data_IF_907710726800
#
_entry.id   IF_907710726800
#
_cell.length_a   1.000
_cell.length_b   1.000
_cell.length_c   1.000
_cell.angle_alpha   90.00
_cell.angle_beta   90.00
_cell.angle_gamma   90.00
#
_symmetry.space_group_name_H-M   'P 1'
#
loop_
_entity.id
_entity.type
_entity.pdbx_description
1 polymer ?
#
# COMPACT_ATOMS: atom_id res chain seq x y z
N UNK A 1 -13.01 4.59 -7.01
CA UNK A 1 -12.28 5.04 -5.93
C UNK A 1 -12.16 3.57 -5.12
N UNK A 2 -12.26 2.52 -5.22
CA UNK A 2 -13.08 1.37 -3.89
C UNK A 2 -11.87 0.23 -3.74
N UNK A 3 -10.66 0.33 -4.29
CA UNK A 3 -10.02 -1.05 -4.15
C UNK A 3 -8.75 -0.37 -2.69
N UNK A 4 -8.89 0.63 -2.41
CA UNK A 4 -8.13 1.05 -1.48
C UNK A 4 -9.09 0.70 0.12
N UNK A 5 -10.44 1.17 -0.08
CA UNK A 5 -11.14 0.86 0.53
C UNK A 5 -11.95 -0.39 0.86
N UNK A 6 -11.62 -1.51 0.12
CA UNK A 6 -11.54 -2.93 0.59
C UNK A 6 -10.44 -3.43 0.62
N UNK A 7 -9.51 -2.50 1.48
CA UNK A 7 -8.40 -3.09 2.22
C UNK A 7 -8.37 -2.90 3.61
N UNK A 8 -7.49 -3.93 4.16
CA UNK A 8 -7.88 -3.81 5.62
C UNK A 8 -7.39 -2.47 6.31
N UNK A 9 -7.90 -1.53 7.09
CA UNK A 9 -7.62 -0.60 7.78
C UNK A 9 -5.87 -0.33 7.61
N UNK A 10 -5.48 -1.09 8.33
CA UNK A 10 -4.09 -1.17 8.84
C UNK A 10 -3.54 -1.14 7.56
N UNK A 11 -3.48 -1.23 6.43
CA UNK A 11 -2.84 -0.78 5.01
C UNK A 11 -3.22 0.33 4.83
N UNK A 12 -4.86 0.78 4.75
CA UNK A 12 -4.89 1.56 3.73
C UNK A 12 -4.12 3.38 4.13
N UNK A 13 -4.34 3.39 5.97
CA UNK A 13 -3.83 4.21 6.57
C UNK A 13 -2.40 4.72 5.98
N UNK A 14 -1.43 3.58 5.92
CA UNK A 14 -0.13 3.58 5.53
C UNK A 14 0.40 3.96 4.10
N UNK A 15 -0.65 3.62 3.12
CA UNK A 15 -0.64 3.76 1.84
C UNK A 15 -1.16 4.72 1.64
N UNK A 16 -2.77 5.19 2.17
CA UNK A 16 -3.19 6.85 2.03
C UNK A 16 -1.88 7.96 2.66
N UNK A 17 -1.31 7.83 3.78
CA UNK A 17 -0.08 8.54 3.96
C UNK A 17 1.10 8.60 3.16
N UNK A 18 1.02 7.79 2.48
CA UNK A 18 2.43 7.19 1.70
C UNK A 18 2.34 7.93 0.42
N UNK A 19 0.97 7.69 -0.14
CA UNK A 19 0.69 8.00 -1.80
C UNK A 19 -0.30 9.35 -2.00
N UNK A 20 -1.21 9.42 -1.03
CA UNK A 20 -1.70 10.74 -1.04
C UNK A 20 -1.60 11.93 -0.71
N UNK A 21 -0.48 11.44 0.77
CA UNK A 21 -0.06 12.79 1.45
C UNK A 21 1.74 13.02 1.15
N UNK A 22 1.98 11.84 0.76
CA UNK A 22 3.05 11.39 0.23
C UNK A 22 4.34 11.83 1.60
N UNK A 23 3.91 11.50 2.30
CA UNK A 23 4.66 11.85 4.09
C UNK A 23 5.92 10.32 3.85
N UNK A 24 6.50 10.56 4.37
CA UNK A 24 8.16 9.76 4.53
C UNK A 24 7.92 8.66 5.70
N UNK A 25 8.46 7.42 5.28
CA UNK A 25 7.90 6.15 6.05
C UNK A 25 8.48 6.61 7.53
N UNK A 26 9.27 7.40 7.93
CA UNK A 26 9.18 8.02 9.05
C UNK A 26 8.65 8.52 10.08
N UNK A 27 7.99 9.80 9.06
CA UNK A 27 6.70 10.47 9.44
C UNK A 27 5.07 9.49 9.81
N UNK A 28 5.12 8.85 9.18
CA UNK A 28 4.51 7.56 8.91
C UNK A 28 4.15 6.91 10.17
N UNK A 29 5.44 6.51 10.33
CA UNK A 29 5.78 5.66 11.96
C UNK A 29 5.75 6.54 12.78
N UNK A 30 5.71 7.63 12.82
CA UNK A 30 5.52 8.54 14.05
C UNK A 30 4.18 8.81 14.30
N UNK A 31 3.32 9.07 12.80
CA UNK A 31 1.91 9.44 13.56
C UNK A 31 1.24 7.90 13.76
N UNK A 32 1.61 6.65 13.35
CA UNK A 32 0.64 6.01 13.60
C UNK A 32 1.78 5.12 14.74
N UNK A 33 2.42 5.50 15.28
CA UNK A 33 3.41 4.82 16.59
C UNK A 33 4.05 3.45 16.05
N UNK A 34 4.59 2.99 14.93
CA UNK A 34 5.15 2.11 14.61
C UNK A 34 6.38 2.38 14.22
N UNK A 35 7.10 0.89 14.06
CA UNK A 35 8.73 1.23 13.68
C UNK A 35 8.09 1.49 11.96
N UNK A 36 9.23 1.94 11.27
CA UNK A 36 9.69 2.37 10.14
C UNK A 36 9.51 1.44 9.03
N UNK A 37 10.29 -0.22 10.08
CA UNK A 37 9.93 -1.03 9.12
C UNK A 37 8.96 -1.81 9.18
N UNK A 38 8.28 -1.35 10.28
CA UNK A 38 6.40 -1.77 10.23
C UNK A 38 6.04 -0.93 9.42
N UNK A 39 6.29 0.23 9.21
CA UNK A 39 5.18 0.75 8.24
C UNK A 39 5.85 0.48 6.48
N UNK A 40 7.37 0.06 6.32
CA UNK A 40 7.25 -0.69 4.80
C UNK A 40 7.09 -2.13 4.72
N UNK A 41 7.00 -2.96 6.00
CA UNK A 41 6.26 -4.39 5.60
C UNK A 41 4.87 -4.04 5.31
N UNK A 42 4.19 -3.39 5.90
CA UNK A 42 2.76 -2.91 5.14
C UNK A 42 2.43 -2.18 4.03
N UNK A 43 3.28 -1.20 3.80
CA UNK A 43 3.08 -0.45 2.23
C UNK A 43 3.78 -2.11 1.40
N UNK A 44 4.32 -2.75 1.21
CA UNK A 44 5.29 -3.94 0.47
C UNK A 44 4.17 -4.68 0.61
N UNK A 45 3.34 -4.86 1.53
CA UNK A 45 2.29 -6.25 1.44
C UNK A 45 0.89 -5.04 0.61
N UNK A 46 0.37 -4.41 0.92
CA UNK A 46 -0.22 -3.78 0.53
C UNK A 46 -0.61 -3.38 -0.70
N UNK A 47 0.93 -3.25 -0.91
CA UNK A 47 0.83 -3.28 -2.88
C UNK A 47 0.90 -4.39 -3.18
N UNK A 48 1.21 -5.44 -2.41
CA UNK A 48 0.89 -7.22 -3.10
C UNK A 48 -0.25 -7.06 -3.04
N UNK A 49 -0.74 -6.89 -2.37
CA UNK A 49 -2.54 -7.22 -2.06
C UNK A 49 -3.00 -6.46 -3.38
N UNK A 50 -3.04 -5.34 -3.66
CA UNK A 50 -3.39 -4.60 -4.62
C UNK A 50 -3.09 -5.07 -6.06
N UNK A 51 -1.81 -5.75 -6.49
CA UNK A 51 -1.52 -6.37 -7.20
C UNK A 51 -1.89 -7.77 -7.48
N UNK A 52 -2.36 -8.40 -6.41
CA UNK A 52 -2.75 -9.63 -6.69
C UNK A 52 -4.68 -9.00 -7.07
N UNK A 53 -5.20 -7.93 -6.17
CA UNK A 53 -6.27 -7.65 -6.87
C UNK A 53 -6.48 -7.59 -8.00
N UNK A 54 -5.31 -6.49 -8.33
CA UNK A 54 -6.00 -6.12 -10.16
C UNK A 54 -5.22 -7.28 -10.78
N UNK A 55 -4.80 -8.39 -10.60
CA UNK A 55 -4.34 -9.36 -12.05
C UNK A 55 -5.76 -10.88 -11.53
N UNK A 56 -6.25 -10.41 -10.23
CA UNK A 56 -7.83 -11.37 -10.33
C UNK A 56 -8.61 -10.54 -11.12
N UNK A 57 -8.47 -9.35 -11.32
CA UNK A 57 -9.55 -8.70 -12.37
C UNK A 57 -9.28 -8.45 -13.37
N UNK A 58 -8.10 -9.19 -14.00
CA UNK A 58 -7.77 -9.36 -14.89
C UNK A 58 -7.20 -8.24 -15.53
N UNK A 59 -6.58 -7.14 -14.87
CA UNK A 59 -5.37 -6.12 -15.03
C UNK A 59 -4.03 -6.91 -15.21
N UNK A 60 -3.96 -7.71 -14.77
CA UNK A 60 -2.08 -8.51 -14.70
C UNK A 60 -1.41 -8.44 -15.74
N UNK A 61 -0.49 -7.38 -15.87
CA UNK A 61 0.71 -7.47 -16.05
C UNK A 61 0.89 -8.19 -17.72
N UNK A 62 0.26 -7.52 -18.57
CA UNK A 62 0.81 -7.14 -20.14
C UNK A 62 1.73 -5.58 -20.35
N UNK A 63 2.74 -5.56 -20.08
CA UNK A 63 3.66 -4.96 -20.44
C UNK A 63 3.85 -4.19 -20.09
N UNK A 64 5.86 -5.38 -19.37
CA UNK A 64 7.32 -4.99 -19.01
C UNK A 64 7.75 -6.11 -18.87
N UNK A 65 7.81 -6.62 -19.90
CA UNK A 65 9.32 -7.58 -20.48
C UNK A 65 10.16 -6.74 -20.31
N UNK A 66 11.24 -7.68 -19.45
CA UNK A 66 12.63 -6.80 -19.62
C UNK A 66 13.24 -8.13 -19.42
#
# INVERSE_FOLDING_TARGET
MELIRSMPDTYREVLELRCVLEWSNKDIARRLSLSENAVAVRLMRGKALLQNKLEQEGYGREGFGI
#
